data_IF_001471688465
#
_entry.id   IF_001471688465
#
_cell.length_a   1.000
_cell.length_b   1.000
_cell.length_c   1.000
_cell.angle_alpha   90.00
_cell.angle_beta   90.00
_cell.angle_gamma   90.00
#
_symmetry.space_group_name_H-M   'P 1'
#
loop_
_entity.id
_entity.type
_entity.pdbx_description
1 polymer ?
#
# COMPACT_ATOMS: atom_id res chain seq x y z
N UNK A 1 -14.51 -15.08 -4.15
CA UNK A 1 -14.49 -13.87 -3.46
C UNK A 1 -13.52 -13.16 -2.24
N UNK A 2 -12.17 -14.49 -2.04
CA UNK A 2 -11.56 -14.50 -1.30
C UNK A 2 -10.56 -13.42 -1.66
N UNK A 3 -10.22 -12.68 -2.70
CA UNK A 3 -9.35 -11.60 -3.11
C UNK A 3 -9.36 -10.18 -2.92
N UNK A 4 -10.59 -10.11 -2.52
CA UNK A 4 -11.20 -8.42 -2.34
C UNK A 4 -11.35 -8.50 -1.08
N UNK A 5 -10.63 -8.85 -0.14
CA UNK A 5 -9.92 -8.56 1.26
C UNK A 5 -11.74 -8.03 2.15
N UNK A 6 -12.82 -8.67 1.90
CA UNK A 6 -13.97 -8.77 2.26
C UNK A 6 -14.25 -6.78 2.20
N UNK A 7 -13.85 -5.93 1.28
CA UNK A 7 -14.58 -5.02 0.69
C UNK A 7 -15.09 -4.94 -0.64
N UNK A 8 -16.34 -4.40 -0.49
CA UNK A 8 -17.05 -4.20 -2.00
C UNK A 8 -16.56 -3.43 -3.04
N UNK A 9 -15.59 -2.00 -2.60
CA UNK A 9 -14.82 -1.41 -2.92
C UNK A 9 -13.33 -1.96 -3.74
N UNK A 10 -12.93 -2.55 -3.28
CA UNK A 10 -11.38 -3.70 -3.74
C UNK A 10 -12.40 -5.05 -4.60
N UNK A 11 -13.20 -5.00 -4.69
CA UNK A 11 -13.86 -6.25 -5.64
C UNK A 11 -14.50 -5.99 -6.52
N UNK A 12 -14.74 -4.13 -6.54
CA UNK A 12 -15.25 -2.96 -8.32
C UNK A 12 -13.62 -2.77 -8.66
N UNK A 13 -12.83 -3.03 -7.87
CA UNK A 13 -11.72 -2.24 -8.77
C UNK A 13 -10.79 -3.67 -9.32
N UNK A 14 -10.68 -4.61 -8.64
CA UNK A 14 -10.39 -6.41 -9.13
C UNK A 14 -10.69 -6.33 -10.28
N UNK A 15 -12.51 -6.15 -10.82
CA UNK A 15 -13.59 -6.85 -11.56
C UNK A 15 -12.97 -5.66 -12.57
N UNK A 16 -12.90 -4.14 -12.73
CA UNK A 16 -12.51 -3.59 -13.57
C UNK A 16 -11.07 -4.02 -13.91
N UNK A 17 -10.09 -4.37 -12.91
CA UNK A 17 -8.74 -4.87 -13.61
C UNK A 17 -8.89 -5.71 -14.89
N UNK A 18 -9.86 -7.00 -14.12
CA UNK A 18 -9.90 -8.49 -14.83
C UNK A 18 -10.40 -7.80 -16.38
N UNK A 19 -11.19 -7.47 -16.18
CA UNK A 19 -12.31 -6.92 -17.28
C UNK A 19 -11.14 -6.28 -18.27
N UNK A 20 -10.42 -5.45 -17.95
CA UNK A 20 -9.39 -4.32 -18.76
C UNK A 20 -8.05 -5.67 -19.28
N UNK A 21 -7.98 -6.42 -18.71
CA UNK A 21 -6.98 -7.32 -18.83
C UNK A 21 -7.72 -8.07 -19.86
N UNK A 22 -9.25 -8.22 -19.94
CA UNK A 22 -10.04 -9.52 -20.95
C UNK A 22 -10.15 -9.21 -22.35
N UNK A 23 -10.40 -7.29 -21.88
CA UNK A 23 -10.23 -7.09 -23.29
C UNK A 23 -9.23 -6.68 -24.45
N UNK A 24 -7.86 -6.77 -23.45
CA UNK A 24 -7.02 -6.89 -24.43
C UNK A 24 -6.14 -8.66 -24.55
N UNK A 25 -7.13 -9.63 -24.06
CA UNK A 25 -6.46 -10.84 -23.67
C UNK A 25 -7.38 -11.72 -24.20
N UNK A 26 -8.66 -11.32 -24.05
CA UNK A 26 -9.58 -12.99 -24.55
C UNK A 26 -10.97 -12.16 -24.84
N UNK A 27 -10.67 -11.37 -25.30
CA UNK A 27 -11.81 -10.90 -26.93
C UNK A 27 -13.08 -10.23 -25.69
N UNK A 28 -12.91 -9.68 -24.92
CA UNK A 28 -13.42 -9.11 -23.76
C UNK A 28 -14.45 -9.85 -22.72
N UNK A 29 -14.13 -11.52 -23.01
CA UNK A 29 -14.99 -12.68 -22.46
C UNK A 29 -14.27 -12.97 -21.07
N UNK A 30 -15.06 -12.82 -19.86
CA UNK A 30 -14.67 -12.86 -18.74
C UNK A 30 -14.76 -14.29 -17.77
N UNK A 31 -13.69 -15.32 -18.14
CA UNK A 31 -13.94 -16.59 -17.87
C UNK A 31 -13.63 -16.55 -16.45
N UNK A 32 -13.53 -17.66 -15.65
CA UNK A 32 -12.98 -18.10 -14.37
C UNK A 32 -11.40 -18.20 -15.04
N UNK A 33 -10.70 -18.68 -15.50
CA UNK A 33 -9.48 -19.01 -16.33
C UNK A 33 -8.81 -17.55 -16.82
N UNK A 34 -10.00 -16.78 -17.04
CA UNK A 34 -9.18 -15.47 -17.07
C UNK A 34 -9.15 -14.36 -16.48
N UNK A 35 -9.84 -14.36 -15.27
CA UNK A 35 -9.92 -13.74 -14.12
C UNK A 35 -8.86 -14.70 -13.12
N UNK A 36 -8.25 -15.79 -13.15
CA UNK A 36 -7.02 -15.90 -12.42
C UNK A 36 -6.02 -15.62 -12.55
N UNK A 37 -6.10 -16.44 -14.01
CA UNK A 37 -4.71 -15.52 -14.61
C UNK A 37 -4.38 -13.83 -14.63
N UNK A 38 -5.15 -13.48 -14.81
CA UNK A 38 -5.12 -11.64 -14.72
C UNK A 38 -4.70 -11.78 -12.76
N UNK A 39 -5.76 -12.17 -12.06
CA UNK A 39 -5.31 -12.11 -10.72
C UNK A 39 -4.22 -12.71 -10.29
N UNK A 40 -3.30 -13.46 -11.03
CA UNK A 40 -2.01 -13.77 -11.01
C UNK A 40 -1.27 -12.74 -11.21
N UNK A 41 -1.32 -12.44 -12.69
CA UNK A 41 -0.65 -11.27 -13.56
C UNK A 41 -0.42 -10.14 -12.20
N UNK A 42 -1.53 -10.11 -11.59
CA UNK A 42 -1.83 -8.80 -10.84
C UNK A 42 -0.85 -8.79 -9.35
N UNK A 43 0.00 -9.78 -9.42
CA UNK A 43 1.05 -9.83 -8.72
C UNK A 43 1.02 -9.67 -7.23
N UNK A 44 -0.34 -10.51 -6.50
CA UNK A 44 -0.68 -9.61 -5.02
C UNK A 44 0.00 -10.71 -4.77
N UNK A 45 0.80 -10.04 -3.15
CA UNK A 45 1.63 -11.47 -2.28
C UNK A 45 0.96 -11.90 -1.55
N UNK A 46 1.46 -12.91 -0.37
CA UNK A 46 0.92 -13.68 0.17
C UNK A 46 -0.28 -13.35 1.54
N UNK A 47 0.16 -12.01 1.93
CA UNK A 47 -0.55 -11.32 2.24
C UNK A 47 -1.63 -10.52 1.73
N UNK A 48 -1.79 -10.42 0.27
CA UNK A 48 -3.00 -10.07 -0.20
C UNK A 48 -2.56 -8.26 -0.24
N UNK A 49 -1.15 -8.12 -0.79
CA UNK A 49 -1.18 -6.83 -0.96
C UNK A 49 -0.78 -6.42 -2.34
N UNK A 50 -1.30 -5.55 -3.34
CA UNK A 50 -1.09 -5.35 -4.45
C UNK A 50 0.18 -4.76 -4.64
N UNK A 51 0.66 -4.29 -6.24
CA UNK A 51 1.82 -3.02 -6.37
C UNK A 51 1.48 -2.04 -5.81
N UNK A 52 0.45 -1.50 -5.99
CA UNK A 52 0.05 -0.17 -5.39
C UNK A 52 0.32 0.06 -3.72
N UNK A 53 -0.23 -1.22 -2.87
CA UNK A 53 0.27 -0.87 -1.66
C UNK A 53 1.67 -1.44 -1.14
N UNK A 54 2.21 -1.98 -1.90
CA UNK A 54 3.50 -2.22 -1.84
C UNK A 54 4.47 -0.79 -2.18
N UNK A 55 3.58 -0.24 -3.38
CA UNK A 55 4.43 1.08 -4.27
C UNK A 55 4.52 2.09 -2.70
N UNK A 56 3.10 1.97 -1.88
CA UNK A 56 2.81 3.21 -1.01
C UNK A 56 3.69 3.02 -0.27
N UNK A 57 4.31 1.57 0.42
CA UNK A 57 4.96 1.42 1.92
C UNK A 57 6.48 1.38 1.23
N UNK A 58 6.82 1.21 0.20
CA UNK A 58 8.05 1.29 -0.20
C UNK A 58 8.41 2.55 -0.98
N UNK A 59 7.84 3.38 -1.31
CA UNK A 59 7.87 4.85 -1.39
C UNK A 59 8.42 5.65 0.38
N UNK A 60 7.41 5.34 1.27
CA UNK A 60 7.57 5.91 2.60
C UNK A 60 8.96 5.10 3.01
N UNK A 61 9.25 4.31 3.06
CA UNK A 61 10.50 3.71 3.20
C UNK A 61 11.90 4.23 2.73
N UNK A 62 11.75 4.14 0.93
CA UNK A 62 13.15 4.28 0.36
C UNK A 62 13.29 5.91 0.22
N UNK A 63 12.01 6.81 -0.42
CA UNK A 63 11.78 7.86 -0.24
C UNK A 63 12.20 8.96 0.78
N UNK A 64 11.80 8.31 1.91
CA UNK A 64 11.32 9.58 3.04
C UNK A 64 11.80 8.93 4.09
N UNK A 65 12.74 7.63 4.48
CA UNK A 65 13.26 7.67 5.58
C UNK A 65 12.27 6.44 6.83
N UNK A 66 11.11 6.13 6.42
CA UNK A 66 10.01 6.24 6.88
C UNK A 66 9.28 6.67 7.25
N UNK A 67 9.22 8.09 6.96
CA UNK A 67 7.96 8.95 7.16
C UNK A 67 8.64 10.06 8.22
N UNK A 68 7.65 11.13 8.76
CA UNK A 68 6.23 11.12 8.57
C UNK A 68 6.15 11.82 6.91
N UNK A 69 5.49 11.61 5.62
CA UNK A 69 5.35 12.46 4.09
C UNK A 69 3.92 12.18 4.37
N UNK A 70 3.59 13.39 3.70
CA UNK A 70 2.05 13.81 3.52
C UNK A 70 1.43 13.08 2.29
N UNK A 71 -0.04 12.92 2.41
CA UNK A 71 -0.27 11.79 1.50
C UNK A 71 -0.54 12.17 -0.05
N UNK A 72 -0.42 13.21 -0.59
CA UNK A 72 -0.16 14.07 -1.95
C UNK A 72 1.21 13.92 -2.22
N UNK A 73 2.05 14.03 -1.46
CA UNK A 73 3.74 13.78 -1.82
C UNK A 73 3.77 12.19 -2.41
N UNK A 74 3.20 11.34 -1.45
CA UNK A 74 3.23 9.47 -1.36
C UNK A 74 2.27 9.59 -2.96
N UNK A 75 0.94 10.23 -3.24
CA UNK A 75 0.50 9.94 -4.34
C UNK A 75 1.00 10.71 -5.92
N UNK A 76 1.31 11.56 -5.56
CA UNK A 76 2.68 12.34 -6.75
C UNK A 76 3.96 11.03 -7.26
N UNK A 77 4.69 10.97 -5.74
CA UNK A 77 6.08 9.95 -5.91
C UNK A 77 5.48 8.42 -6.48
N UNK A 78 4.53 7.63 -7.08
CA UNK A 78 3.89 6.85 -6.93
C UNK A 78 2.94 6.79 -8.16
N UNK A 79 2.27 7.95 -9.21
CA UNK A 79 1.52 8.50 -9.71
C UNK A 79 0.27 7.67 -9.45
N UNK A 80 -0.04 8.31 -8.27
CA UNK A 80 -1.65 7.59 -8.24
C UNK A 80 -2.12 8.47 -7.32
N UNK A 81 -3.68 8.98 -7.11
CA UNK A 81 -4.25 9.65 -6.73
C UNK A 81 -4.19 9.77 -5.48
N UNK A 82 -4.61 10.59 -4.64
CA UNK A 82 -4.30 10.70 -3.38
C UNK A 82 -5.98 10.62 -2.50
N UNK A 83 -6.70 10.75 -3.22
CA UNK A 83 -7.95 9.98 -2.78
C UNK A 83 -8.15 8.40 -3.00
N UNK A 84 -7.61 8.13 -3.64
CA UNK A 84 -7.38 6.32 -4.13
C UNK A 84 -6.55 5.89 -2.93
N UNK A 85 -5.49 6.40 -2.80
CA UNK A 85 -4.66 6.10 -1.56
C UNK A 85 -5.27 5.84 -0.08
N UNK A 86 -6.33 6.80 0.05
CA UNK A 86 -6.93 7.35 1.74
C UNK A 86 -7.91 6.22 1.25
N UNK A 87 -8.70 6.39 0.64
CA UNK A 87 -10.43 5.90 0.30
C UNK A 87 -9.99 4.12 0.05
N UNK A 88 -8.70 3.48 -0.58
CA UNK A 88 -8.78 2.11 -1.04
C UNK A 88 -7.69 1.54 -0.27
N UNK A 89 -6.39 2.10 -0.26
CA UNK A 89 -5.01 1.49 0.02
C UNK A 89 -4.77 1.54 1.55
N UNK A 90 -4.79 2.73 1.87
CA UNK A 90 -4.70 3.19 3.47
C UNK A 90 -5.22 2.16 4.46
N UNK A 91 -6.88 2.14 4.49
CA UNK A 91 -7.77 1.46 5.44
C UNK A 91 -6.95 -0.05 5.69
N UNK A 92 -6.50 -0.84 4.52
CA UNK A 92 -6.35 -1.97 5.00
C UNK A 92 -4.33 -2.05 4.73
N UNK A 93 -3.59 -1.41 4.99
CA UNK A 93 -2.53 -1.22 5.13
C UNK A 93 -2.21 -0.63 6.87
N UNK A 94 -3.37 0.00 7.64
CA UNK A 94 -3.66 0.33 8.42
C UNK A 94 -3.84 -0.69 9.16
N UNK A 95 -5.05 -1.41 9.02
CA UNK A 95 -5.82 -2.41 9.17
C UNK A 95 -4.11 -4.02 9.45
N UNK A 96 -3.49 -3.93 8.73
CA UNK A 96 -2.31 -4.95 8.86
C UNK A 96 -1.54 -4.40 9.64
N UNK A 97 -1.30 -3.12 9.96
CA UNK A 97 -0.26 -2.64 10.83
C UNK A 97 0.97 -2.06 9.78
N UNK A 98 0.81 -1.82 8.72
CA UNK A 98 1.94 -1.76 7.55
C UNK A 98 2.86 -0.23 7.73
N UNK A 99 0.97 0.64 7.84
CA UNK A 99 1.18 1.66 7.73
C UNK A 99 0.93 2.66 9.15
N UNK A 100 1.10 3.61 9.82
CA UNK A 100 0.51 4.52 11.04
C UNK A 100 0.19 6.29 10.68
N UNK A 101 -0.73 6.57 10.60
CA UNK A 101 -1.48 7.89 10.55
C UNK A 101 -1.49 8.87 11.54
N UNK A 102 -0.08 9.85 11.24
CA UNK A 102 -0.23 10.71 11.99
C UNK A 102 -0.57 12.01 11.73
N UNK A 103 -0.66 13.08 12.74
CA UNK A 103 -0.98 14.58 12.70
C UNK A 103 0.18 14.80 11.38
N UNK A 104 1.31 14.66 11.17
CA UNK A 104 2.52 15.12 10.23
C UNK A 104 2.39 14.87 8.89
N UNK A 105 1.98 13.19 8.82
CA UNK A 105 1.48 12.58 7.56
C UNK A 105 1.50 10.77 8.03
N UNK A 106 2.30 9.99 7.04
CA UNK A 106 2.12 8.10 7.00
C UNK A 106 3.34 8.21 7.23
N UNK A 107 3.64 7.17 8.04
CA UNK A 107 4.76 6.91 8.70
C UNK A 107 4.77 4.95 8.39
N UNK A 108 6.12 4.36 7.67
CA UNK A 108 5.75 3.48 7.84
C UNK A 108 6.57 2.15 9.08
N UNK A 109 5.48 1.25 9.59
CA UNK A 109 6.07 0.56 10.70
C UNK A 109 7.19 -0.64 10.70
N UNK A 110 7.29 -0.79 11.48
CA UNK A 110 8.57 -1.78 11.87
C UNK A 110 8.29 -3.30 11.06
N UNK A 111 6.98 -3.23 10.76
CA UNK A 111 5.96 -4.36 10.31
C UNK A 111 6.66 -4.03 8.52
N UNK A 112 6.31 -3.11 8.19
CA UNK A 112 6.23 -2.85 7.02
C UNK A 112 7.68 -3.59 6.39
N UNK A 113 8.93 -2.68 7.16
CA UNK A 113 10.44 -3.25 7.21
C UNK A 113 10.61 -4.35 6.93
N UNK A 114 10.22 -5.22 7.74
CA UNK A 114 10.33 -6.47 7.78
C UNK A 114 9.78 -7.01 6.43
N UNK A 115 8.55 -6.87 6.38
CA UNK A 115 7.81 -7.80 4.88
C UNK A 115 8.79 -7.24 3.44
N UNK A 116 9.10 -6.07 3.61
CA UNK A 116 9.51 -5.88 2.01
C UNK A 116 11.22 -6.28 2.20
N UNK A 117 11.64 -6.51 3.41
CA UNK A 117 13.11 -7.04 3.24
C UNK A 117 14.32 -5.77 3.66
N UNK A 118 13.56 -4.82 4.18
CA UNK A 118 14.54 -4.00 4.63
C UNK A 118 14.95 -3.67 6.25
N UNK A 119 16.19 -3.23 6.59
CA UNK A 119 16.38 -3.31 7.98
C UNK A 119 15.83 -1.94 8.96
N UNK A 120 15.10 -2.77 9.49
CA UNK A 120 14.11 -1.22 10.21
C UNK A 120 15.63 -0.63 11.51
N UNK A 121 16.06 0.35 11.13
CA UNK A 121 17.05 1.42 11.53
C UNK A 121 15.65 2.33 12.61
N UNK A 122 15.92 1.26 14.15
CA UNK A 122 14.76 2.72 14.84
C UNK A 122 15.39 4.37 15.32
N UNK A 123 14.60 5.51 15.00
CA UNK A 123 14.96 6.66 14.65
C UNK A 123 15.49 6.57 16.13
N UNK A 124 16.73 6.85 17.26
CA UNK A 124 17.21 6.86 18.21
C UNK A 124 16.08 7.92 18.92
N UNK A 125 15.31 7.68 20.24
CA UNK A 125 15.00 8.35 20.62
C UNK A 125 15.69 9.24 21.97
N UNK A 126 16.59 9.98 21.32
CA UNK A 126 17.89 10.39 22.05
C UNK A 126 17.88 11.96 22.05
N UNK A 127 17.22 12.62 22.35
CA UNK A 127 17.09 13.96 22.07
C UNK A 127 15.94 15.36 23.05
N UNK A 128 15.02 14.69 23.80
CA UNK A 128 14.87 15.62 24.39
C UNK A 128 14.47 15.38 25.88
N UNK A 129 15.51 15.43 26.86
CA UNK A 129 15.75 15.44 28.11
C UNK A 129 17.55 16.11 28.81
N UNK A 130 17.05 17.13 27.95
CA UNK A 130 18.04 18.04 28.89
C UNK A 130 18.06 20.17 28.28
N UNK A 131 16.92 20.45 28.49
CA UNK A 131 16.78 21.36 29.13
C UNK A 131 15.52 22.33 30.07
N UNK A 132 15.75 22.06 31.27
CA UNK A 132 15.25 22.26 32.38
C UNK A 132 15.61 22.16 33.62
N UNK A 133 16.67 22.90 33.65
CA UNK A 133 17.31 22.97 35.10
C UNK A 133 18.32 24.26 34.93
N UNK A 134 18.07 25.86 35.38
CA UNK A 134 18.76 26.52 36.07
C UNK A 134 18.28 27.65 35.71
#
# INVERSE_FOLDING_TARGET
AKRARGTPRVANRLLRRVRDYAQVVADNIITQDVALKALTDLKIDDLGLDGVDINVVKCIIEKFDGGPVGIDTIAASINEESETIEDVYEPYLIQMGFLDRTQRGRVATRRAYEHLGYEFNKPSSSRVQSRMEL
#
